data_IF_959277251636
#
_entry.id   IF_959277251636
#
_cell.length_a   1.000
_cell.length_b   1.000
_cell.length_c   1.000
_cell.angle_alpha   90.00
_cell.angle_beta   90.00
_cell.angle_gamma   90.00
#
_symmetry.space_group_name_H-M   'P 1'
#
loop_
_entity.id
_entity.type
_entity.pdbx_description
1 polymer ?
#
# COMPACT_ATOMS: atom_id res chain seq x y z
N UNK A 1 4.23 -13.10 -4.46
CA UNK A 1 3.23 -12.39 -4.46
C UNK A 1 2.16 -12.17 -4.05
N UNK A 2 1.58 -11.81 -3.13
CA UNK A 2 0.51 -11.51 -2.59
C UNK A 2 -0.40 -10.57 -3.64
N UNK A 3 -1.95 -11.18 -4.25
CA UNK A 3 -2.50 -10.31 -4.50
C UNK A 3 -3.81 -9.57 -3.65
N UNK A 4 -3.74 -8.49 -3.70
CA UNK A 4 -4.77 -7.66 -3.27
C UNK A 4 -5.78 -7.68 -4.19
N UNK A 5 -6.92 -7.47 -3.57
CA UNK A 5 -8.14 -7.19 -4.38
C UNK A 5 -8.73 -6.29 -4.56
N UNK A 6 -9.39 -5.13 -5.02
CA UNK A 6 -9.37 -3.55 -4.69
C UNK A 6 -10.42 -3.05 -5.80
N UNK A 7 -11.63 -2.10 -5.10
CA UNK A 7 -12.61 -1.49 -6.08
C UNK A 7 -11.62 -0.71 -6.96
N UNK A 8 -12.18 -0.78 -8.29
CA UNK A 8 -11.59 0.73 -9.06
C UNK A 8 -12.50 1.64 -8.54
N UNK A 9 -11.60 2.97 -9.06
CA UNK A 9 -10.35 2.96 -10.12
C UNK A 9 -9.17 2.72 -8.88
N UNK A 10 -9.18 2.65 -7.81
CA UNK A 10 -8.03 2.96 -7.08
C UNK A 10 -8.02 2.62 -5.40
N UNK A 11 -7.08 2.20 -5.04
CA UNK A 11 -6.81 2.21 -2.89
C UNK A 11 -5.87 3.17 -3.07
N UNK A 12 -6.37 3.73 -1.55
CA UNK A 12 -5.06 4.83 -1.56
C UNK A 12 -3.80 3.89 -0.85
N UNK A 13 -2.53 4.23 -0.97
CA UNK A 13 -1.63 3.46 -0.02
C UNK A 13 -1.71 3.78 1.75
N UNK A 14 -2.14 4.65 2.23
CA UNK A 14 -2.78 4.61 3.43
C UNK A 14 -3.67 3.47 3.71
N UNK A 15 -5.06 3.63 2.89
CA UNK A 15 -5.61 2.18 2.88
C UNK A 15 -5.35 0.56 2.82
N UNK A 16 -4.27 0.61 1.91
CA UNK A 16 -3.58 -1.07 1.92
C UNK A 16 -3.23 -1.37 3.13
N UNK A 17 -2.18 0.08 3.81
CA UNK A 17 -1.92 -0.53 5.27
C UNK A 17 -2.60 -1.13 6.16
N UNK A 18 -4.24 -0.52 5.95
CA UNK A 18 -4.89 -0.85 7.17
C UNK A 18 -5.37 -2.07 6.48
N UNK A 19 -5.85 -2.04 5.32
CA UNK A 19 -6.63 -3.31 4.64
C UNK A 19 -5.67 -4.59 5.33
N UNK A 20 -4.61 -4.77 5.25
CA UNK A 20 -3.54 -5.96 5.13
C UNK A 20 -3.01 -5.84 6.53
N UNK A 21 -3.53 -4.91 7.19
CA UNK A 21 -3.44 -5.03 8.88
C UNK A 21 -1.33 -4.75 9.14
N UNK A 22 -1.35 -3.96 8.39
CA UNK A 22 0.53 -3.11 8.84
C UNK A 22 0.25 -2.24 9.95
N UNK A 23 -0.94 -1.56 9.55
CA UNK A 23 -1.18 -0.57 10.71
C UNK A 23 -3.14 -0.74 11.16
N UNK A 24 -2.70 -0.43 12.05
CA UNK A 24 -4.24 -0.87 13.17
C UNK A 24 -4.84 0.60 12.67
N UNK A 25 -6.80 0.44 12.42
CA UNK A 25 -7.57 1.49 12.37
C UNK A 25 -7.22 2.26 13.76
N UNK A 26 -6.84 3.71 13.01
CA UNK A 26 -6.80 4.50 13.68
C UNK A 26 -5.09 5.09 14.22
N UNK A 27 -4.41 3.54 13.19
CA UNK A 27 -3.08 3.81 13.81
C UNK A 27 -2.64 5.24 12.51
N UNK A 28 -1.15 5.53 12.78
CA UNK A 28 -0.62 6.74 11.85
C UNK A 28 -0.12 6.16 10.67
N UNK A 29 -0.62 6.36 9.44
CA UNK A 29 -0.13 6.02 8.03
C UNK A 29 1.17 6.94 7.78
N UNK A 30 1.11 8.33 7.97
CA UNK A 30 2.26 8.91 8.08
C UNK A 30 3.60 8.71 8.89
N UNK A 31 3.21 8.20 9.96
CA UNK A 31 4.29 7.93 10.92
C UNK A 31 5.16 6.24 10.27
N UNK A 32 4.18 5.19 9.63
CA UNK A 32 4.69 4.46 9.88
C UNK A 32 5.74 4.77 8.08
N UNK A 33 4.69 5.73 7.29
CA UNK A 33 5.63 5.71 5.94
C UNK A 33 7.07 6.29 6.71
N UNK A 34 6.97 7.23 7.11
CA UNK A 34 8.16 8.01 7.72
C UNK A 34 9.58 6.97 8.22
N UNK A 35 8.54 5.92 8.68
CA UNK A 35 9.65 5.09 9.59
C UNK A 35 10.03 3.78 8.18
N UNK A 36 9.58 3.30 7.48
CA UNK A 36 9.84 2.18 6.80
C UNK A 36 9.75 2.84 5.26
N UNK A 37 10.58 1.78 4.85
CA UNK A 37 10.78 2.28 3.43
C UNK A 37 9.54 1.60 2.65
N UNK A 38 8.54 1.87 1.64
CA UNK A 38 7.83 1.21 0.92
C UNK A 38 8.15 1.41 -0.32
N UNK A 39 8.16 0.57 -0.88
CA UNK A 39 8.04 0.61 -2.46
C UNK A 39 6.90 0.84 -2.99
N UNK A 40 6.56 1.58 -3.92
CA UNK A 40 5.29 1.40 -5.16
C UNK A 40 6.20 1.81 -6.83
N UNK A 41 5.56 0.17 -7.30
CA UNK A 41 6.94 0.05 -8.19
C UNK A 41 8.15 0.25 -8.69
N UNK A 42 8.89 -0.30 -7.41
CA UNK A 42 10.12 0.21 -7.30
C UNK A 42 10.73 1.72 -6.59
N UNK A 43 10.08 2.32 -6.47
CA UNK A 43 10.17 3.67 -6.06
C UNK A 43 9.69 4.01 -4.50
N UNK A 44 10.52 4.28 -3.66
CA UNK A 44 9.91 4.82 -2.84
C UNK A 44 8.87 5.93 -2.57
N UNK A 45 8.00 5.29 -1.82
CA UNK A 45 6.73 6.21 -1.54
C UNK A 45 6.63 6.61 0.10
N UNK A 46 6.34 7.62 0.36
CA UNK A 46 6.12 8.07 1.70
C UNK A 46 4.61 9.15 1.94
N UNK A 47 3.79 9.15 0.67
CA UNK A 47 2.34 9.92 0.52
C UNK A 47 1.60 8.39 1.03
N UNK A 48 0.86 9.05 2.07
CA UNK A 48 -0.57 7.96 2.14
C UNK A 48 -1.32 8.23 1.15
N UNK A 49 -1.37 9.14 0.57
CA UNK A 49 -2.51 9.56 -0.22
C UNK A 49 -2.00 8.92 -2.10
N UNK A 50 -0.79 8.10 -1.90
CA UNK A 50 -0.54 7.49 -3.30
C UNK A 50 -1.15 6.78 -3.72
N UNK A 51 -2.37 7.20 -4.94
CA UNK A 51 -3.02 6.40 -5.61
C UNK A 51 -2.30 4.87 -6.21
N UNK A 52 -3.06 3.85 -5.96
CA UNK A 52 -2.52 2.61 -6.26
C UNK A 52 -3.61 2.16 -7.18
N UNK A 53 -3.04 1.63 -8.71
CA UNK A 53 -4.32 1.53 -9.41
C UNK A 53 -3.76 -0.02 -10.11
N UNK A 54 -4.80 -0.62 -10.56
CA UNK A 54 -4.35 -2.16 -11.29
C UNK A 54 -3.22 -2.40 -11.37
N UNK A 55 -2.77 -3.64 -11.18
CA UNK A 55 -1.44 -4.09 -11.04
C UNK A 55 0.04 -3.43 -10.94
N UNK A 56 -0.23 -2.25 -10.16
CA UNK A 56 0.57 -1.77 -9.71
C UNK A 56 1.27 -2.77 -8.07
N UNK A 57 2.54 -2.80 -8.02
CA UNK A 57 3.17 -3.56 -6.88
C UNK A 57 3.28 -3.00 -6.16
N UNK A 58 3.37 -3.09 -4.59
CA UNK A 58 3.58 -2.34 -3.71
C UNK A 58 4.41 -3.43 -2.93
N UNK A 59 5.70 -3.06 -2.32
CA UNK A 59 6.62 -3.87 -1.81
C UNK A 59 6.42 -3.42 0.07
N UNK A 60 6.61 -4.01 1.10
CA UNK A 60 6.74 -4.06 2.68
C UNK A 60 7.68 -4.50 3.15
N UNK A 61 8.26 -4.10 3.91
CA UNK A 61 9.52 -5.42 4.45
C UNK A 61 9.34 -7.18 4.05
N UNK A 62 9.95 -6.96 2.75
CA UNK A 62 9.84 -7.82 1.70
C UNK A 62 9.45 -8.94 1.07
N UNK A 63 7.72 -8.19 1.72
CA UNK A 63 6.66 -8.81 1.11
C UNK A 63 6.22 -8.13 0.16
N UNK A 64 5.76 -8.47 -1.56
CA UNK A 64 5.10 -7.68 -2.05
C UNK A 64 3.54 -8.13 -2.36
N UNK A 65 2.81 -7.08 -3.05
CA UNK A 65 1.78 -7.00 -2.85
C UNK A 65 1.31 -6.56 -4.40
N UNK A 66 0.55 -6.87 -5.05
CA UNK A 66 0.12 -6.79 -6.59
C UNK A 66 -1.96 -6.37 -6.19
N UNK A 67 -1.72 -5.19 -6.70
CA UNK A 67 -3.03 -4.64 -7.22
C UNK A 67 -3.87 -4.93 -7.75
N UNK A 68 -5.30 -5.64 -7.65
CA UNK A 68 -5.77 -6.34 -8.51
C UNK A 68 -7.34 -5.93 -8.78
N UNK A 69 -7.98 -5.17 -9.57
CA UNK A 69 -9.30 -5.04 -9.94
C UNK A 69 -10.01 -5.91 -9.95
N UNK A 70 -11.55 -5.80 -9.23
CA UNK A 70 -12.49 -6.66 -8.91
C UNK A 70 -13.09 -7.00 -10.22
#
# INVERSE_FOLDING_TARGET
MEKIKIRPPFIKLGQLLKFIDIIESGGSEKEYLETHDILVNGEIERRRGRKLYNQDIVKINDQEYQMIEK
#
